data_IF_121883121189
#
_entry.id   IF_121883121189
#
_cell.length_a   1.000
_cell.length_b   1.000
_cell.length_c   1.000
_cell.angle_alpha   90.00
_cell.angle_beta   90.00
_cell.angle_gamma   90.00
#
_symmetry.space_group_name_H-M   'P 1'
#
loop_
_entity.id
_entity.type
_entity.pdbx_description
1 polymer ?
#
# COMPACT_ATOMS: atom_id res chain seq x y z
N UNK A 1 23.24 -26.02 -15.54
CA UNK A 1 23.64 -24.65 -15.14
C UNK A 1 22.50 -24.00 -14.94
N UNK A 2 22.25 -23.96 -16.34
CA UNK A 2 20.70 -22.65 -16.58
C UNK A 2 19.70 -22.80 -15.91
N UNK A 3 19.25 -24.04 -15.76
CA UNK A 3 17.94 -23.99 -14.82
C UNK A 3 18.25 -23.42 -13.78
N UNK A 4 19.44 -24.34 -12.76
CA UNK A 4 19.54 -23.60 -11.46
C UNK A 4 19.80 -22.17 -11.34
N UNK A 5 20.05 -21.19 -12.46
CA UNK A 5 20.22 -19.95 -12.73
C UNK A 5 18.93 -19.40 -12.91
N UNK A 6 18.21 -19.84 -13.78
CA UNK A 6 16.33 -19.55 -13.77
C UNK A 6 15.89 -19.64 -12.47
N UNK A 7 15.62 -20.77 -11.86
CA UNK A 7 15.33 -20.83 -10.59
C UNK A 7 15.62 -19.87 -9.55
N UNK A 8 17.14 -19.86 -9.49
CA UNK A 8 17.57 -19.00 -8.40
C UNK A 8 16.98 -17.49 -8.52
N UNK A 9 17.31 -16.96 -9.50
CA UNK A 9 16.66 -15.85 -10.09
C UNK A 9 15.11 -15.75 -9.72
N UNK A 10 14.36 -16.47 -9.84
CA UNK A 10 12.88 -16.40 -9.54
C UNK A 10 12.88 -16.38 -7.83
N UNK A 11 13.38 -17.52 -7.24
CA UNK A 11 13.38 -17.46 -6.11
C UNK A 11 13.77 -15.70 -5.47
N UNK A 12 15.07 -15.52 -5.43
CA UNK A 12 15.41 -13.93 -5.58
C UNK A 12 14.44 -12.96 -5.83
N UNK A 13 13.74 -12.88 -7.07
CA UNK A 13 12.37 -11.86 -6.96
C UNK A 13 11.54 -12.20 -6.17
N UNK A 14 11.00 -13.06 -6.04
CA UNK A 14 9.47 -13.90 -4.71
C UNK A 14 10.35 -13.13 -3.51
N UNK A 15 11.40 -12.75 -2.94
CA UNK A 15 11.86 -12.44 -1.59
C UNK A 15 11.92 -11.10 -1.59
N UNK A 16 12.28 -10.15 -2.70
CA UNK A 16 12.95 -8.90 -3.00
C UNK A 16 11.10 -8.57 -2.77
N UNK A 17 9.83 -8.96 -3.86
CA UNK A 17 8.49 -8.57 -3.82
C UNK A 17 8.06 -8.90 -2.70
N UNK A 18 8.28 -9.89 -1.51
CA UNK A 18 7.76 -10.10 0.00
C UNK A 18 8.36 -8.71 0.85
N UNK A 19 9.46 -8.52 0.22
CA UNK A 19 10.11 -7.45 1.25
C UNK A 19 9.29 -6.16 0.85
N UNK A 20 9.01 -6.11 -0.59
CA UNK A 20 8.55 -4.47 -0.86
C UNK A 20 7.28 -4.50 -0.14
N UNK A 21 6.24 -6.15 0.25
CA UNK A 21 4.85 -6.34 0.71
C UNK A 21 4.95 -5.83 2.27
N UNK A 22 5.86 -6.40 2.83
CA UNK A 22 5.98 -6.34 4.24
C UNK A 22 5.77 -4.65 4.66
N UNK A 23 7.17 -3.83 4.19
CA UNK A 23 7.19 -2.78 4.06
C UNK A 23 5.88 -1.77 4.08
N UNK A 24 5.34 -2.02 2.67
CA UNK A 24 3.84 -1.36 2.91
C UNK A 24 3.05 -1.78 3.93
N UNK A 25 2.97 -3.16 4.48
CA UNK A 25 2.21 -3.93 5.40
C UNK A 25 2.40 -2.85 6.90
N UNK A 26 3.96 -2.62 6.88
CA UNK A 26 4.43 -2.17 8.30
C UNK A 26 3.76 -0.26 8.42
N UNK A 27 3.78 0.07 7.40
CA UNK A 27 4.01 1.17 6.88
C UNK A 27 1.96 1.58 7.14
N UNK A 28 1.30 0.62 6.59
CA UNK A 28 0.06 1.16 6.93
C UNK A 28 -0.21 0.30 8.22
N UNK A 29 -0.04 -0.44 9.07
CA UNK A 29 -0.33 -0.59 10.18
C UNK A 29 0.25 0.90 10.94
N UNK A 30 1.56 1.60 10.49
CA UNK A 30 1.82 3.05 11.20
C UNK A 30 0.85 4.05 10.92
N UNK A 31 -0.14 4.23 9.21
CA UNK A 31 -0.77 4.98 8.85
C UNK A 31 -2.13 4.80 9.48
N UNK A 32 -2.47 3.56 10.25
CA UNK A 32 -3.60 3.69 10.94
C UNK A 32 -3.80 4.55 11.78
N UNK A 33 -2.50 4.38 12.13
CA UNK A 33 -2.29 4.67 14.23
C UNK A 33 -1.64 6.26 14.41
N UNK A 34 -1.16 6.69 13.52
CA UNK A 34 -0.75 8.13 13.16
C UNK A 34 -0.90 9.29 12.29
N UNK A 35 -1.33 8.59 11.01
CA UNK A 35 -1.75 9.39 9.60
C UNK A 35 -0.49 9.64 8.90
N UNK A 36 0.07 10.83 9.50
CA UNK A 36 1.14 11.57 8.29
C UNK A 36 2.54 11.00 9.30
N UNK A 37 3.55 10.47 8.52
CA UNK A 37 4.59 9.48 8.89
C UNK A 37 6.07 10.08 8.06
N UNK A 38 7.18 9.95 8.69
CA UNK A 38 8.11 10.29 7.95
C UNK A 38 8.00 9.19 6.54
N UNK A 39 8.80 8.95 5.57
CA UNK A 39 8.92 7.99 4.50
C UNK A 39 10.19 8.05 4.75
N UNK A 40 10.93 6.72 5.09
CA UNK A 40 12.24 6.31 5.24
C UNK A 40 12.42 5.21 3.60
N UNK A 41 13.35 5.41 3.29
CA UNK A 41 13.37 4.50 2.07
C UNK A 41 14.77 4.04 1.99
N UNK A 42 15.70 4.31 3.07
CA UNK A 42 17.41 4.24 3.19
C UNK A 42 17.58 3.89 5.09
N UNK A 43 18.40 2.70 5.16
CA UNK A 43 19.14 2.68 6.43
C UNK A 43 19.45 4.19 7.37
N UNK A 44 18.80 4.37 8.19
CA UNK A 44 19.39 5.67 8.77
C UNK A 44 20.70 5.66 9.31
N UNK A 45 21.62 6.51 9.33
CA UNK A 45 23.27 6.03 10.60
C UNK A 45 22.82 7.08 11.81
N UNK A 46 23.40 6.82 12.70
CA UNK A 46 23.24 7.33 14.42
C UNK A 46 23.62 8.56 14.75
N UNK A 47 23.30 9.44 13.12
CA UNK A 47 23.52 11.10 13.17
C UNK A 47 22.67 11.76 13.45
N UNK A 48 22.42 12.61 14.16
CA UNK A 48 21.83 13.43 14.92
C UNK A 48 20.45 14.56 13.70
N UNK A 49 21.76 14.99 12.77
CA UNK A 49 21.08 16.16 11.90
C UNK A 49 20.50 14.82 10.60
N UNK A 50 20.83 14.34 10.52
CA UNK A 50 20.30 12.82 9.68
C UNK A 50 18.65 12.47 9.82
N UNK A 51 18.93 12.11 11.35
CA UNK A 51 17.56 11.84 11.89
C UNK A 51 16.58 13.10 11.91
N UNK A 52 17.09 14.15 12.55
CA UNK A 52 16.27 15.44 12.40
C UNK A 52 15.87 15.53 10.91
N UNK A 53 16.37 15.26 9.98
CA UNK A 53 16.35 16.02 8.34
C UNK A 53 15.06 14.72 7.93
N UNK A 54 15.42 13.63 8.60
CA UNK A 54 14.39 12.38 7.98
C UNK A 54 13.23 12.34 8.86
N UNK A 55 13.09 12.77 10.14
CA UNK A 55 11.88 12.90 11.16
C UNK A 55 10.90 13.79 10.04
N UNK A 56 10.35 14.46 9.36
CA UNK A 56 9.37 15.40 8.89
C UNK A 56 8.58 14.41 8.26
N UNK A 57 7.51 14.62 8.91
CA UNK A 57 6.07 13.50 8.87
C UNK A 57 5.60 13.80 7.00
N UNK A 58 5.19 13.16 5.95
CA UNK A 58 4.74 13.13 4.95
C UNK A 58 3.06 13.31 5.24
N UNK A 59 2.85 13.97 4.34
CA UNK A 59 0.90 14.19 4.40
C UNK A 59 0.18 12.50 4.47
N UNK A 60 -0.51 12.38 5.12
CA UNK A 60 -1.01 10.89 5.00
C UNK A 60 -1.43 10.40 3.76
N UNK A 61 -1.80 11.13 2.73
CA UNK A 61 -2.19 10.55 1.58
C UNK A 61 -0.67 10.27 0.34
N UNK A 62 -0.10 11.13 0.81
CA UNK A 62 1.45 10.86 0.40
C UNK A 62 1.97 9.54 0.68
N UNK A 63 1.83 9.19 2.33
CA UNK A 63 1.81 8.00 2.89
C UNK A 63 1.41 6.70 2.25
N UNK A 64 0.38 6.69 1.90
CA UNK A 64 -0.68 5.83 1.58
C UNK A 64 -0.20 5.59 -0.31
N UNK A 65 0.06 6.58 -1.19
CA UNK A 65 0.69 6.63 -2.31
C UNK A 65 2.39 5.88 -2.41
N UNK A 66 3.05 6.21 -1.15
CA UNK A 66 4.23 5.61 -1.23
C UNK A 66 3.90 4.03 -0.78
N UNK A 67 2.86 3.42 0.20
CA UNK A 67 2.87 2.16 0.51
C UNK A 67 2.13 1.56 -1.26
N UNK A 68 1.28 2.10 -1.57
CA UNK A 68 0.24 1.44 -3.28
C UNK A 68 1.68 1.42 -3.98
N UNK A 69 2.79 1.86 -4.16
CA UNK A 69 3.55 2.04 -4.94
C UNK A 69 4.61 1.00 -4.48
N UNK A 70 4.90 0.81 -2.99
CA UNK A 70 5.87 -0.42 -2.86
C UNK A 70 4.99 -2.09 -2.79
N UNK A 71 3.19 -1.69 -3.19
CA UNK A 71 2.33 -2.67 -3.54
C UNK A 71 2.77 -3.09 -5.24
N UNK A 72 2.30 -2.52 -6.05
CA UNK A 72 3.06 -2.74 -7.32
C UNK A 72 4.32 -2.80 -7.31
N UNK A 73 5.36 -2.31 -6.95
CA UNK A 73 6.73 -3.36 -6.88
C UNK A 73 6.80 -4.31 -6.56
N UNK A 74 5.73 -4.91 -5.43
CA UNK A 74 6.03 -5.85 -5.05
C UNK A 74 5.32 -7.19 -6.33
N UNK A 75 3.58 -6.59 -6.32
CA UNK A 75 3.29 -7.55 -7.39
C UNK A 75 4.36 -7.95 -8.65
N UNK A 76 5.17 -6.26 -8.86
CA UNK A 76 5.49 -6.51 -10.40
C UNK A 76 6.69 -7.84 -10.13
N UNK A 77 7.53 -8.13 -8.92
CA UNK A 77 8.35 -9.05 -8.76
C UNK A 77 7.50 -10.40 -8.52
N UNK A 78 6.21 -10.40 -8.43
CA UNK A 78 5.81 -11.58 -8.15
C UNK A 78 4.78 -12.44 -9.20
N UNK A 79 4.57 -11.08 -10.25
CA UNK A 79 3.77 -11.98 -11.14
C UNK A 79 4.28 -13.29 -11.94
N UNK A 80 3.02 -14.00 -12.46
CA UNK A 80 3.82 -14.79 -13.11
C UNK A 80 4.15 -15.99 -12.40
N UNK A 81 5.00 -15.77 -10.86
CA UNK A 81 4.98 -16.62 -9.90
C UNK A 81 4.29 -17.50 -9.20
N UNK A 82 4.55 -18.78 -9.15
CA UNK A 82 3.50 -19.80 -8.26
C UNK A 82 4.34 -19.82 -7.07
N UNK A 83 4.00 -19.98 -5.73
CA UNK A 83 4.24 -20.19 -4.37
C UNK A 83 3.48 -20.68 -3.73
N UNK A 84 4.13 -21.13 -2.55
CA UNK A 84 3.39 -21.91 -1.43
C UNK A 84 2.44 -21.32 -1.09
N UNK A 85 1.08 -21.97 -0.35
CA UNK A 85 -0.07 -21.28 0.59
C UNK A 85 0.62 -20.20 1.74
N UNK A 86 1.30 -20.97 2.11
CA UNK A 86 2.25 -20.28 3.37
C UNK A 86 3.12 -19.04 3.12
N UNK A 87 3.05 -18.83 1.81
CA UNK A 87 3.61 -17.52 1.16
C UNK A 87 2.91 -16.47 0.78
N UNK A 88 3.42 -15.19 0.70
CA UNK A 88 2.55 -13.97 0.02
C UNK A 88 3.24 -14.22 -1.52
N UNK A 89 2.18 -14.53 -2.14
CA UNK A 89 1.88 -14.33 -3.74
C UNK A 89 1.21 -12.95 -4.12
N UNK A 90 1.07 -13.01 -5.29
CA UNK A 90 0.58 -11.84 -6.14
C UNK A 90 -0.55 -11.44 -6.01
N UNK A 91 -1.51 -12.08 -5.92
CA UNK A 91 -3.24 -12.31 -5.37
C UNK A 91 -3.38 -11.75 -3.96
N UNK A 92 -2.42 -12.20 -3.22
CA UNK A 92 -2.47 -11.29 -1.57
C UNK A 92 -1.96 -9.91 -1.60
N UNK A 93 -0.70 -9.58 -2.72
CA UNK A 93 -0.44 -8.49 -2.67
C UNK A 93 -1.65 -7.08 -3.21
N UNK A 94 -2.36 -8.20 -4.46
CA UNK A 94 -3.39 -6.99 -4.85
C UNK A 94 -4.74 -6.72 -4.01
N UNK A 95 -5.10 -7.91 -3.35
CA UNK A 95 -6.45 -7.83 -2.70
C UNK A 95 -5.94 -6.77 -1.73
N UNK A 96 -4.60 -6.80 -0.60
CA UNK A 96 -3.96 -6.16 0.21
C UNK A 96 -4.00 -4.26 -0.06
N UNK A 97 -3.48 -4.19 -1.55
CA UNK A 97 -3.36 -2.83 -2.74
C UNK A 97 -4.77 -2.14 -2.18
N UNK A 98 -6.00 -2.84 -2.85
CA UNK A 98 -7.24 -2.48 -2.86
C UNK A 98 -7.45 -1.90 -1.24
N UNK A 99 -6.85 -3.06 -0.32
CA UNK A 99 -7.62 -2.54 1.17
C UNK A 99 -7.07 -1.00 1.34
N UNK A 100 -5.80 -1.41 1.32
CA UNK A 100 -4.98 0.28 1.75
C UNK A 100 -5.69 1.14 1.06
N UNK A 101 -6.18 1.69 -0.72
CA UNK A 101 -6.71 2.49 -1.30
C UNK A 101 -8.03 2.68 -1.27
N UNK A 102 -8.59 1.51 -0.48
CA UNK A 102 -10.16 1.45 -0.10
C UNK A 102 -10.09 2.27 1.41
N UNK A 103 -9.00 2.42 2.07
CA UNK A 103 -9.15 2.73 3.28
C UNK A 103 -8.72 4.61 3.30
N UNK A 104 -8.36 4.64 2.79
CA UNK A 104 -7.47 5.93 2.25
C UNK A 104 -8.39 6.78 1.32
N UNK A 105 -8.82 6.26 0.44
CA UNK A 105 -10.23 6.66 -0.22
C UNK A 105 -11.45 7.19 0.73
N UNK A 106 -12.05 6.39 1.63
CA UNK A 106 -12.78 6.43 2.10
C UNK A 106 -12.44 7.52 3.36
N UNK A 107 -10.79 7.32 3.90
CA UNK A 107 -10.64 8.21 4.91
C UNK A 107 -10.38 9.80 4.37
N UNK A 108 -9.87 9.87 3.45
CA UNK A 108 -9.98 11.52 2.65
C UNK A 108 -11.50 12.03 2.50
N UNK A 109 -12.44 11.08 2.19
CA UNK A 109 -13.70 11.68 2.18
C UNK A 109 -14.63 11.93 3.48
N UNK A 110 -14.21 11.03 4.41
CA UNK A 110 -14.87 11.35 5.25
C UNK A 110 -14.61 11.89 6.50
N UNK A 111 -13.04 12.00 6.25
CA UNK A 111 -12.62 13.54 7.23
C UNK A 111 -11.97 14.88 6.79
N UNK A 112 -12.57 14.87 5.37
CA UNK A 112 -12.66 15.92 4.52
C UNK A 112 -12.24 17.22 5.58
N UNK A 113 -11.86 18.73 5.55
CA UNK A 113 -11.92 19.61 6.31
C UNK A 113 -11.94 19.41 7.75
N UNK A 114 -11.23 18.11 8.37
CA UNK A 114 -10.74 17.79 9.75
C UNK A 114 -9.47 17.83 10.19
N UNK A 115 -8.62 17.96 11.26
CA UNK A 115 -7.13 18.25 11.30
C UNK A 115 -6.44 16.73 11.07
N UNK A 116 -7.39 15.59 10.30
CA UNK A 116 -6.93 14.10 10.18
C UNK A 116 -6.20 13.90 8.83
N UNK A 117 -6.74 15.27 7.81
CA UNK A 117 -6.07 14.88 6.59
C UNK A 117 -5.93 16.53 6.32
N UNK A 118 -4.56 16.46 5.14
CA UNK A 118 -3.57 17.49 4.61
C UNK A 118 -5.04 18.66 4.73
N UNK A 119 -4.41 20.07 4.58
CA UNK A 119 -4.99 21.27 4.19
C UNK A 119 -6.67 21.36 5.43
N UNK A 120 -6.66 20.40 6.13
CA UNK A 120 -8.03 19.88 6.78
C UNK A 120 -7.62 21.30 8.12
N UNK A 121 -8.64 21.82 8.52
CA UNK A 121 -9.01 22.75 9.79
C UNK A 121 -8.28 22.24 10.85
N UNK A 122 -7.03 22.97 11.23
CA UNK A 122 -6.03 22.58 12.44
C UNK A 122 -5.37 21.86 11.85
N UNK A 123 -5.50 21.00 10.73
CA UNK A 123 -4.05 19.85 10.31
C UNK A 123 -2.25 20.38 11.07
N UNK A 124 -1.86 19.42 11.73
CA UNK A 124 -0.60 19.21 12.29
C UNK A 124 0.25 19.83 11.19
N UNK A 125 0.22 18.65 9.90
CA UNK A 125 1.32 18.93 9.23
C UNK A 125 1.50 20.40 8.60
N UNK A 126 0.55 21.61 8.85
CA UNK A 126 0.38 22.58 7.84
C UNK A 126 1.61 23.22 8.40
N UNK A 127 2.33 23.50 9.33
CA UNK A 127 3.55 24.32 9.37
C UNK A 127 4.81 23.75 8.46
N UNK A 128 4.82 22.40 8.39
CA UNK A 128 5.45 21.50 7.61
C UNK A 128 5.31 21.45 5.86
N UNK A 129 4.40 21.57 5.82
CA UNK A 129 3.68 21.45 4.59
C UNK A 129 3.08 22.65 3.93
N UNK A 130 3.68 24.14 4.05
CA UNK A 130 2.70 25.03 3.98
C UNK A 130 2.72 25.10 2.47
N UNK A 131 1.29 25.13 2.01
CA UNK A 131 0.72 25.39 0.61
C UNK A 131 1.45 24.22 0.00
N UNK A 132 0.53 22.34 0.87
CA UNK A 132 0.50 21.33 0.10
C UNK A 132 -0.29 21.32 -0.92
N UNK A 133 -0.12 20.65 -2.17
CA UNK A 133 -1.37 20.22 -3.27
C UNK A 133 -1.45 19.17 -2.82
N UNK A 134 -2.54 18.18 -3.57
CA UNK A 134 -2.97 16.96 -3.50
C UNK A 134 -2.55 16.21 -4.95
N UNK A 135 -1.46 15.52 -5.29
CA UNK A 135 -1.12 15.04 -6.21
C UNK A 135 -2.55 14.89 -7.43
N UNK A 136 -3.53 14.35 -6.95
CA UNK A 136 -5.22 14.41 -7.97
C UNK A 136 -5.46 15.63 -8.14
N UNK A 137 -4.91 17.06 -7.61
CA UNK A 137 -5.43 18.27 -8.00
C UNK A 137 -6.38 18.46 -6.38
N UNK A 138 -7.30 18.10 -6.05
CA UNK A 138 -8.07 18.13 -4.63
C UNK A 138 -8.29 16.63 -3.80
N UNK A 139 -8.50 17.44 -2.71
CA UNK A 139 -8.83 15.82 -1.78
C UNK A 139 -9.92 14.77 -2.14
N UNK A 140 -11.22 15.40 -2.86
CA UNK A 140 -11.98 15.05 -3.70
C UNK A 140 -11.34 14.17 -4.66
N UNK A 141 -10.76 14.45 -5.82
CA UNK A 141 -10.01 14.00 -7.11
C UNK A 141 -9.07 12.58 -5.97
N UNK A 142 -8.26 13.19 -5.05
CA UNK A 142 -7.28 12.37 -4.56
C UNK A 142 -7.98 10.92 -3.60
N UNK A 143 -9.29 11.16 -3.33
CA UNK A 143 -9.84 10.56 -2.74
C UNK A 143 -10.57 9.56 -3.57
N UNK A 144 -11.18 9.96 -4.80
CA UNK A 144 -11.76 9.13 -6.20
C UNK A 144 -10.30 8.78 -6.60
N UNK A 145 -9.28 8.92 -6.91
CA UNK A 145 -8.15 8.13 -7.46
C UNK A 145 -7.76 6.86 -6.53
N UNK A 146 -7.83 7.17 -5.01
CA UNK A 146 -7.62 5.84 -4.32
C UNK A 146 -8.69 5.19 -4.47
N UNK A 147 -10.01 5.38 -4.85
CA UNK A 147 -10.80 4.54 -4.69
C UNK A 147 -10.66 3.85 -6.12
N UNK A 148 -10.44 4.33 -6.63
CA UNK A 148 -10.16 3.92 -8.25
C UNK A 148 -8.56 2.52 -8.44
N UNK A 149 -7.92 2.54 -7.48
CA UNK A 149 -6.93 1.99 -7.30
C UNK A 149 -7.16 0.56 -6.59
N UNK A 150 -8.44 0.95 -5.49
CA UNK A 150 -9.12 0.06 -5.02
C UNK A 150 -9.65 -0.93 -5.62
N UNK A 151 -10.79 -0.59 -6.87
CA UNK A 151 -11.39 -1.04 -7.68
C UNK A 151 -10.53 -1.84 -8.88
N UNK A 152 -9.54 -1.26 -9.18
CA UNK A 152 -8.13 -1.71 -10.02
C UNK A 152 -7.60 -3.09 -9.71
N UNK A 153 -7.16 -2.78 -8.36
CA UNK A 153 -6.36 -3.77 -7.85
C UNK A 153 -7.07 -5.37 -7.49
N UNK A 154 -8.59 -4.76 -6.77
CA UNK A 154 -9.57 -5.74 -6.45
C UNK A 154 -9.83 -7.14 -7.73
N UNK A 155 -10.17 -5.79 -9.09
CA UNK A 155 -10.73 -7.03 -10.30
C UNK A 155 -9.54 -7.90 -11.26
N UNK A 156 -8.24 -7.30 -10.95
CA UNK A 156 -7.36 -8.42 -11.15
C UNK A 156 -7.64 -9.40 -10.54
N UNK A 157 -8.35 -9.53 -9.10
CA UNK A 157 -8.03 -11.00 -8.75
C UNK A 157 -9.74 -11.54 -8.95
N UNK A 158 -10.58 -10.51 -8.59
CA UNK A 158 -12.07 -11.37 -8.84
C UNK A 158 -12.25 -11.82 -10.12
N UNK A 159 -11.76 -11.34 -10.95
CA UNK A 159 -11.79 -11.70 -12.59
C UNK A 159 -11.20 -13.25 -12.89
N UNK A 160 -10.24 -13.38 -12.43
CA UNK A 160 -8.69 -14.34 -12.10
C UNK A 160 -10.43 -15.60 -11.74
N UNK A 161 -11.10 -15.26 -10.68
CA UNK A 161 -11.89 -16.15 -9.81
C UNK A 161 -13.23 -16.37 -10.13
N UNK A 162 -13.37 -15.37 -11.24
CA UNK A 162 -14.64 -15.51 -11.86
C UNK A 162 -14.96 -16.78 -12.31
N UNK A 163 -16.08 -17.34 -11.73
CA UNK A 163 -16.94 -18.87 -11.91
C UNK A 163 -15.97 -20.47 -11.38
N UNK A 164 -14.59 -19.38 -10.49
CA UNK A 164 -14.17 -20.88 -9.39
C UNK A 164 -14.86 -20.79 -8.02
N UNK A 165 -15.73 -19.70 -8.19
CA UNK A 165 -16.04 -19.71 -6.37
C UNK A 165 -17.51 -21.11 -6.09
N UNK A 166 -17.05 -21.90 -5.33
CA UNK A 166 -18.26 -23.04 -5.37
C UNK A 166 -19.39 -21.94 -4.56
N UNK A 167 -21.05 -22.77 -4.76
CA UNK A 167 -21.98 -22.12 -4.33
C UNK A 167 -22.19 -22.81 -2.65
N UNK A 168 -22.09 -21.82 -1.84
CA UNK A 168 -22.51 -22.43 -0.06
C UNK A 168 -23.81 -22.66 0.09
N UNK A 169 -24.14 -24.38 -0.45
CA UNK A 169 -25.26 -24.89 0.07
C UNK A 169 -25.97 -24.74 1.64
N UNK A 170 -24.83 -24.41 2.57
CA UNK A 170 -25.13 -24.72 4.08
C UNK A 170 -25.03 -25.84 4.55
N UNK A 171 -24.62 -27.36 3.60
CA UNK A 171 -24.22 -28.25 4.09
C UNK A 171 -22.93 -28.88 4.69
N UNK A 172 -21.69 -27.98 4.28
CA UNK A 172 -20.62 -27.80 4.61
C UNK A 172 -19.86 -26.68 5.29
N UNK A 173 -19.44 -26.78 6.37
CA UNK A 173 -18.66 -25.49 7.14
C UNK A 173 -17.67 -25.51 6.33
N UNK A 174 -17.64 -23.95 5.36
CA UNK A 174 -15.96 -23.33 4.94
C UNK A 174 -15.29 -23.29 5.50
N UNK A 175 -14.01 -23.94 5.94
CA UNK A 175 -12.75 -23.51 6.51
C UNK A 175 -12.03 -22.43 5.98
#
# INVERSE_FOLDING_TARGET
LEFRRVLFRSNIKQYIGELYFLRAFAYFDLLQKFGDLPILTVAMKDVEADLVAASNRQPCNEVARFILNNLDTAATYMEGHTVATTRIGYDAVQLFKSRVALYEGSWLTNFAETPFVPNGTGWPGASKNSGYQFPAGSIQQEAQWFLQQSVDAAEKVAEKYKGQLSVNNGTVPQA
#
